data_IF_995103260174
#
_entry.id   IF_995103260174
#
_cell.length_a   1.000
_cell.length_b   1.000
_cell.length_c   1.000
_cell.angle_alpha   90.00
_cell.angle_beta   90.00
_cell.angle_gamma   90.00
#
_symmetry.space_group_name_H-M   'P 1'
#
loop_
_entity.id
_entity.type
_entity.pdbx_description
1 polymer ?
#
# COMPACT_ATOMS: atom_id res chain seq x y z
N UNK A 1 -19.82 -9.50 0.47
CA UNK A 1 -18.04 -9.45 0.17
C UNK A 1 -17.19 -9.69 1.22
N UNK A 2 -16.03 -9.92 0.29
CA UNK A 2 -14.87 -10.16 1.31
C UNK A 2 -13.72 -9.47 0.78
N UNK A 3 -13.81 -8.18 1.35
CA UNK A 3 -12.70 -7.23 1.20
C UNK A 3 -11.45 -7.01 2.09
N UNK A 4 -10.37 -6.65 1.55
CA UNK A 4 -8.90 -7.00 2.18
C UNK A 4 -8.35 -5.68 2.04
N UNK A 5 -8.12 -4.72 1.34
CA UNK A 5 -7.65 -3.46 1.01
C UNK A 5 -8.38 -2.33 0.90
N UNK A 6 -9.69 -2.24 0.12
CA UNK A 6 -10.84 -1.68 0.04
C UNK A 6 -11.55 -1.17 1.23
N UNK A 7 -11.74 0.18 1.78
CA UNK A 7 -12.37 -0.28 2.98
C UNK A 7 -13.98 -0.53 2.86
N UNK A 8 -14.29 -0.84 3.57
CA UNK A 8 -15.64 -1.50 4.09
C UNK A 8 -16.85 -0.45 3.78
N UNK A 9 -17.02 1.14 3.80
CA UNK A 9 -18.15 1.43 3.19
C UNK A 9 -18.00 1.49 1.23
N UNK A 10 -17.28 0.79 0.99
CA UNK A 10 -17.12 0.97 -0.29
C UNK A 10 -18.15 0.30 -1.04
N UNK A 11 -18.93 -0.73 -0.79
CA UNK A 11 -20.01 -1.32 -0.78
C UNK A 11 -21.33 -0.60 -0.76
N UNK A 12 -21.22 0.57 0.20
CA UNK A 12 -22.49 1.15 0.88
C UNK A 12 -22.71 2.33 -0.66
N UNK A 13 -23.98 2.68 -1.18
CA UNK A 13 -24.12 3.64 -1.81
C UNK A 13 -23.67 4.85 -0.77
N UNK A 14 -23.91 6.25 -1.73
CA UNK A 14 -23.64 7.47 -1.55
C UNK A 14 -22.45 7.43 -0.07
N UNK A 15 -21.42 7.03 0.04
CA UNK A 15 -20.03 6.52 0.96
C UNK A 15 -19.23 7.02 -0.13
N UNK A 16 -18.28 7.89 0.34
CA UNK A 16 -16.88 8.05 0.20
C UNK A 16 -15.81 6.80 0.97
N UNK A 17 -15.20 6.41 0.10
CA UNK A 17 -14.64 5.61 0.83
C UNK A 17 -12.84 5.83 0.30
N UNK A 18 -11.67 5.78 1.50
CA UNK A 18 -10.51 6.77 1.69
C UNK A 18 -9.63 5.78 1.87
N UNK A 19 -8.67 5.38 1.48
CA UNK A 19 -7.19 4.79 1.71
C UNK A 19 -5.99 6.28 1.77
N UNK A 20 -6.33 6.04 3.65
CA UNK A 20 -5.41 7.27 4.02
C UNK A 20 -4.11 7.26 4.11
N UNK A 21 -3.11 8.47 4.01
CA UNK A 21 -1.74 8.14 4.11
C UNK A 21 -0.78 7.14 5.19
N UNK A 22 -1.40 6.76 6.00
CA UNK A 22 -0.95 6.04 7.08
C UNK A 22 -1.00 4.45 6.73
N UNK A 23 -1.96 4.29 5.66
CA UNK A 23 -1.72 2.88 5.03
C UNK A 23 -0.84 2.57 4.23
N UNK A 24 -0.03 1.11 3.66
CA UNK A 24 0.48 0.85 3.19
C UNK A 24 -0.35 -0.29 2.08
N UNK A 25 -0.02 -0.07 0.65
CA UNK A 25 -0.98 -0.42 -0.57
C UNK A 25 0.08 -1.00 -1.06
N UNK A 26 -0.91 -2.30 -1.75
CA UNK A 26 -0.29 -2.86 -2.81
C UNK A 26 -1.12 -2.46 -4.20
N UNK A 27 -0.54 -1.95 -4.90
CA UNK A 27 -1.11 -1.60 -5.97
C UNK A 27 -1.78 -2.67 -6.88
N UNK A 28 -1.26 -3.75 -7.14
CA UNK A 28 -1.60 -4.98 -8.51
C UNK A 28 -2.63 -5.39 -7.42
N UNK A 29 -2.72 -6.06 -6.26
CA UNK A 29 -3.79 -6.41 -5.26
C UNK A 29 -4.55 -5.84 -4.89
N UNK A 30 -4.68 -4.40 -5.10
CA UNK A 30 -5.83 -3.33 -4.93
C UNK A 30 -6.91 -3.33 -6.13
N UNK A 31 -6.05 -3.59 -7.13
CA UNK A 31 -6.70 -3.66 -8.72
C UNK A 31 -7.59 -4.79 -9.05
N UNK A 32 -6.70 -5.79 -8.90
CA UNK A 32 -7.46 -7.17 -8.53
C UNK A 32 -8.71 -6.94 -7.78
N UNK A 33 -8.64 -6.41 -6.39
CA UNK A 33 -10.00 -6.27 -5.64
C UNK A 33 -10.73 -5.63 -6.12
N UNK A 34 -10.55 -4.29 -6.68
CA UNK A 34 -11.49 -3.22 -7.45
C UNK A 34 -11.98 -3.85 -8.47
N UNK A 35 -11.50 -4.30 -9.45
CA UNK A 35 -12.15 -5.65 -10.05
C UNK A 35 -13.14 -6.59 -9.82
N UNK A 36 -12.49 -8.15 -8.96
CA UNK A 36 -13.59 -8.64 -8.35
C UNK A 36 -14.98 -8.17 -8.04
N UNK A 37 -14.69 -6.38 -7.43
CA UNK A 37 -15.96 -6.37 -7.20
C UNK A 37 -16.55 -5.51 -7.72
N UNK A 38 -16.29 -5.60 -8.72
CA UNK A 38 -16.58 -4.14 -9.94
C UNK A 38 -17.88 -5.80 -10.88
N UNK A 39 -17.10 -7.00 -10.86
CA UNK A 39 -17.91 -7.71 -11.30
C UNK A 39 -19.05 -8.41 -10.58
N UNK A 40 -19.21 -8.12 -8.91
CA UNK A 40 -20.05 -8.32 -8.33
C UNK A 40 -21.45 -7.39 -8.21
N UNK A 41 -20.73 -6.06 -9.03
CA UNK A 41 -22.07 -5.07 -9.36
C UNK A 41 -22.14 -3.82 -8.15
N UNK A 42 -20.57 -3.73 -7.71
CA UNK A 42 -20.41 -2.99 -7.03
C UNK A 42 -19.43 -1.96 -7.38
N UNK A 43 -20.16 -0.66 -7.74
CA UNK A 43 -19.46 1.27 -8.58
C UNK A 43 -18.26 1.40 -7.49
N UNK A 44 -16.96 1.91 -8.32
CA UNK A 44 -15.78 2.19 -7.35
C UNK A 44 -15.02 2.91 -9.33
N UNK A 45 -15.31 4.30 -8.62
CA UNK A 45 -15.06 4.94 -9.60
C UNK A 45 -14.52 6.33 -8.82
N UNK A 46 -13.39 7.12 -9.27
CA UNK A 46 -12.88 8.27 -8.60
C UNK A 46 -13.84 9.80 -7.71
N UNK A 47 -15.15 9.39 -7.88
CA UNK A 47 -16.44 10.13 -7.02
C UNK A 47 -16.67 9.03 -5.64
N UNK A 48 -16.31 7.66 -5.62
CA UNK A 48 -16.88 7.39 -4.51
C UNK A 48 -14.94 6.44 -4.05
N UNK A 49 -14.65 6.51 -4.21
CA UNK A 49 -13.11 6.13 -4.26
C UNK A 49 -11.87 6.79 -4.01
N UNK A 50 -10.93 6.87 -3.43
CA UNK A 50 -9.54 8.29 -2.84
C UNK A 50 -8.82 7.19 -2.52
N UNK A 51 -7.42 7.04 -2.66
CA UNK A 51 -6.44 7.23 -2.32
C UNK A 51 -5.31 8.20 -2.60
N UNK A 52 -4.65 8.45 -0.71
CA UNK A 52 -3.79 9.11 -0.68
C UNK A 52 -2.39 8.91 -1.39
N UNK A 53 -2.43 9.90 -2.03
CA UNK A 53 -1.43 10.20 -3.10
C UNK A 53 -0.03 10.09 -1.75
N UNK A 54 0.12 10.53 -0.99
CA UNK A 54 1.27 9.77 0.20
C UNK A 54 1.23 8.76 1.17
N UNK A 55 0.22 8.25 0.18
CA UNK A 55 0.20 6.30 0.45
C UNK A 55 1.46 5.74 -0.42
N UNK A 56 2.08 5.08 0.90
CA UNK A 56 3.17 3.96 0.01
C UNK A 56 2.59 3.02 0.04
N UNK A 57 3.54 2.61 -1.02
CA UNK A 57 3.43 0.91 -2.23
C UNK A 57 4.25 0.13 -1.33
N UNK A 58 3.16 -1.08 -1.89
CA UNK A 58 3.70 -2.45 -1.43
C UNK A 58 4.69 -3.12 -2.73
N UNK A 59 5.44 -2.98 -2.51
CA UNK A 59 6.19 -3.84 -3.93
C UNK A 59 7.10 -5.37 -3.50
N UNK A 60 7.17 -5.75 -4.56
CA UNK A 60 7.49 -7.26 -4.59
C UNK A 60 8.54 -8.01 -3.95
N UNK A 61 9.84 -6.61 -3.32
CA UNK A 61 11.09 -7.08 -2.40
C UNK A 61 10.50 -6.87 -0.91
N UNK A 62 9.16 -6.24 -0.75
CA UNK A 62 8.82 -6.37 0.71
C UNK A 62 8.17 -7.39 1.21
N UNK A 63 7.17 -8.30 0.12
CA UNK A 63 6.58 -9.08 0.19
C UNK A 63 7.49 -10.59 0.51
N UNK A 64 8.79 -10.81 -0.01
CA UNK A 64 9.74 -11.44 -0.04
C UNK A 64 10.43 -11.44 1.32
N UNK A 65 10.77 -10.41 1.44
CA UNK A 65 11.43 -10.29 2.95
C UNK A 65 10.31 -10.20 3.97
N UNK A 66 9.32 -9.90 4.12
CA UNK A 66 8.04 -10.80 5.21
C UNK A 66 8.84 -12.12 5.20
N UNK A 67 7.93 -12.97 4.08
CA UNK A 67 8.59 -14.28 3.83
C UNK A 67 9.44 -14.49 4.22
N UNK A 68 10.76 -14.12 4.29
CA UNK A 68 12.23 -14.39 4.59
C UNK A 68 11.69 -14.55 6.05
N UNK A 69 11.52 -13.49 6.60
CA UNK A 69 11.87 -12.96 7.77
C UNK A 69 10.75 -14.02 8.77
N UNK A 70 10.07 -14.00 8.30
CA UNK A 70 8.76 -15.34 8.85
C UNK A 70 9.20 -16.81 8.78
N UNK A 71 9.90 -17.23 7.36
CA UNK A 71 10.34 -18.88 7.44
C UNK A 71 11.38 -18.92 8.24
N UNK A 72 12.37 -17.56 8.67
CA UNK A 72 13.61 -17.80 9.74
C UNK A 72 13.39 -18.29 11.21
N UNK A 73 12.08 -17.04 11.84
CA UNK A 73 12.16 -17.19 12.70
C UNK A 73 11.45 -18.28 13.46
N UNK A 74 11.32 -19.39 12.87
CA UNK A 74 10.79 -20.70 13.44
C UNK A 74 9.49 -20.78 14.74
N UNK A 75 10.06 -21.14 15.22
CA UNK A 75 8.92 -21.07 16.46
C UNK A 75 8.93 -19.94 17.20
N UNK A 76 9.56 -18.77 17.00
CA UNK A 76 8.71 -16.95 16.98
C UNK A 76 8.16 -17.02 15.79
N UNK A 77 7.60 -17.72 15.46
CA UNK A 77 6.95 -16.80 14.18
C UNK A 77 5.53 -15.83 14.56
N UNK A 78 5.39 -14.60 13.99
CA UNK A 78 4.28 -14.15 14.54
C UNK A 78 3.09 -14.28 13.97
N UNK A 79 3.25 -15.28 12.65
CA UNK A 79 1.75 -15.61 11.95
C UNK A 79 1.31 -14.40 10.98
N UNK A 80 2.44 -13.72 10.62
CA UNK A 80 2.21 -12.63 9.23
C UNK A 80 1.41 -13.13 8.60
N UNK A 81 0.62 -12.28 7.45
CA UNK A 81 -0.15 -12.82 6.22
C UNK A 81 1.05 -12.79 4.96
N UNK A 82 2.14 -12.50 5.28
CA UNK A 82 3.04 -12.83 4.28
C UNK A 82 3.11 -11.43 2.83
N UNK A 83 2.25 -10.49 3.58
CA UNK A 83 2.01 -9.21 2.29
C UNK A 83 3.26 -8.20 2.22
N UNK A 84 4.08 -8.45 2.76
CA UNK A 84 4.91 -7.64 2.97
C UNK A 84 4.45 -5.83 4.17
N UNK A 85 3.08 -6.25 4.89
CA UNK A 85 3.07 -4.95 5.41
C UNK A 85 4.27 -3.92 6.55
N UNK A 86 4.61 -5.42 7.32
CA UNK A 86 5.54 -4.52 8.22
C UNK A 86 7.15 -4.17 7.37
N UNK A 87 7.82 -4.58 6.32
CA UNK A 87 8.79 -4.18 5.50
C UNK A 87 8.58 -2.81 4.58
N UNK A 88 7.07 -2.52 4.33
CA UNK A 88 7.05 -1.45 3.40
C UNK A 88 6.73 -0.44 4.87
N UNK A 89 6.25 -0.43 6.03
CA UNK A 89 6.30 0.00 7.05
C UNK A 89 7.67 0.87 7.50
N UNK A 90 8.56 -0.39 7.45
CA UNK A 90 10.15 0.18 7.62
C UNK A 90 10.59 1.17 6.48
N UNK A 91 10.52 0.77 5.31
CA UNK A 91 10.82 1.61 3.93
C UNK A 91 10.32 3.13 4.09
N UNK A 92 8.86 2.93 5.03
CA UNK A 92 8.40 4.60 5.35
C UNK A 92 8.71 4.84 5.88
N UNK A 93 9.42 4.58 7.34
CA UNK A 93 10.15 5.05 8.57
C UNK A 93 11.29 5.42 8.12
N UNK A 94 12.14 4.34 6.91
CA UNK A 94 13.05 5.11 7.04
C UNK A 94 13.35 5.82 5.54
N UNK A 95 12.04 6.75 4.87
CA UNK A 95 12.14 7.89 4.12
C UNK A 95 12.81 7.14 2.75
N UNK A 96 13.03 6.10 2.32
CA UNK A 96 12.82 5.25 1.23
C UNK A 96 11.71 4.66 0.65
N UNK A 97 10.71 4.70 0.71
CA UNK A 97 9.26 4.38 0.29
C UNK A 97 9.35 5.05 -0.85
N UNK A 98 8.19 4.21 -2.06
CA UNK A 98 7.72 4.59 -3.01
C UNK A 98 6.04 4.95 -2.79
N UNK A 99 5.77 6.25 -2.88
CA UNK A 99 4.17 6.69 -2.68
C UNK A 99 3.82 6.63 -3.96
N UNK A 100 2.20 6.88 -4.11
CA UNK A 100 1.52 6.64 -4.95
C UNK A 100 1.75 7.93 -5.58
N UNK A 101 1.93 8.95 -5.58
CA UNK A 101 2.43 10.26 -6.15
C UNK A 101 3.62 10.19 -6.92
N UNK A 102 4.43 9.68 -6.41
CA UNK A 102 5.80 9.23 -7.68
C UNK A 102 5.83 8.50 -8.14
N UNK A 103 4.17 7.70 -8.72
CA UNK A 103 4.11 6.99 -10.43
C UNK A 103 3.58 8.31 -11.29
N UNK A 104 3.49 9.43 -10.73
CA UNK A 104 2.93 10.83 -12.20
C UNK A 104 4.45 10.99 -12.52
N UNK A 105 5.39 10.47 -12.46
CA UNK A 105 6.44 11.48 -12.54
C UNK A 105 8.04 10.26 -12.76
N UNK A 106 7.64 9.83 -14.23
CA UNK A 106 9.00 8.70 -14.49
C UNK A 106 10.23 9.12 -13.86
N UNK A 107 10.94 10.53 -14.15
CA UNK A 107 11.96 10.47 -13.63
C UNK A 107 12.32 10.41 -12.09
N UNK A 108 11.17 11.23 -11.48
CA UNK A 108 10.75 10.63 -10.15
C UNK A 108 10.98 9.23 -9.51
N UNK A 109 10.12 8.09 -10.25
CA UNK A 109 9.97 7.14 -9.88
C UNK A 109 11.68 6.21 -10.28
N UNK A 110 12.06 6.87 -11.12
CA UNK A 110 13.11 6.35 -11.24
C UNK A 110 14.39 6.12 -10.36
N UNK A 111 14.41 7.10 -10.25
CA UNK A 111 15.00 7.97 -8.79
C UNK A 111 14.90 7.47 -7.39
N UNK A 112 13.75 7.18 -7.25
CA UNK A 112 13.06 6.60 -6.05
C UNK A 112 13.13 5.24 -6.04
N UNK A 113 13.62 4.52 -7.00
CA UNK A 113 13.65 3.08 -7.23
C UNK A 113 14.78 2.61 -7.25
N UNK A 114 15.55 3.55 -7.83
CA UNK A 114 17.55 4.00 -7.27
C UNK A 114 17.57 3.50 -5.74
N UNK A 115 16.87 4.70 -4.85
CA UNK A 115 17.19 4.67 -3.51
C UNK A 115 16.65 3.38 -3.12
N UNK A 116 15.50 3.09 -3.35
CA UNK A 116 15.13 1.53 -1.91
C UNK A 116 15.82 0.31 -2.65
N UNK A 117 16.17 0.34 -4.23
CA UNK A 117 16.72 -0.67 -4.39
C UNK A 117 18.47 -0.82 -4.02
N UNK A 118 19.01 0.25 -3.63
CA UNK A 118 20.07 0.47 -3.36
C UNK A 118 19.99 -0.64 -1.84
N UNK A 119 19.17 0.08 -1.00
CA UNK A 119 19.12 -0.83 0.01
C UNK A 119 18.67 -2.03 0.10
N UNK A 120 17.47 -2.63 -0.79
CA UNK A 120 16.85 -4.19 -0.55
C UNK A 120 17.89 -4.81 -1.74
N UNK A 121 18.46 -4.48 -2.52
CA UNK A 121 19.62 -5.29 -3.21
C UNK A 121 20.63 -5.10 -2.53
N UNK A 122 21.41 -4.09 -1.48
CA UNK A 122 22.06 -5.00 -0.48
C UNK A 122 22.25 -5.94 0.40
N UNK A 123 20.26 -6.22 0.92
CA UNK A 123 20.37 -7.16 1.46
C UNK A 123 19.99 -8.21 0.84
N UNK A 124 19.81 -8.46 -0.17
CA UNK A 124 19.55 -9.97 -1.00
C UNK A 124 20.78 -10.21 -1.06
N UNK A 125 21.54 -9.72 -1.61
CA UNK A 125 23.32 -9.92 -1.93
C UNK A 125 23.85 -10.02 -0.56
N UNK A 126 23.81 -10.28 0.47
CA UNK A 126 23.85 -10.51 1.69
C UNK A 126 23.05 -12.71 1.98
N UNK A 127 22.09 -12.23 1.70
CA UNK A 127 21.17 -13.48 1.61
C UNK A 127 21.35 -14.58 0.29
N UNK A 128 22.45 -14.06 -0.39
CA UNK A 128 22.57 -14.63 -1.71
C UNK A 128 21.38 -14.86 -2.73
N UNK A 129 20.57 -13.73 -2.72
CA UNK A 129 19.23 -14.04 -3.51
C UNK A 129 19.47 -13.31 -4.69
N UNK A 130 18.57 -13.41 -6.03
CA UNK A 130 18.79 -13.14 -7.22
C UNK A 130 18.52 -11.02 -6.73
N UNK A 131 19.27 -10.52 -7.72
CA UNK A 131 18.96 -8.88 -7.23
C UNK A 131 17.51 -8.58 -8.63
N UNK A 132 16.78 -7.34 -7.68
CA UNK A 132 15.90 -7.05 -8.34
C UNK A 132 16.42 -6.20 -9.71
N UNK A 133 15.76 -5.94 -10.79
CA UNK A 133 16.23 -5.53 -12.03
C UNK A 133 15.09 -4.12 -11.71
N UNK A 134 15.91 -2.56 -11.74
CA UNK A 134 15.16 -1.42 -11.60
C UNK A 134 14.41 -1.03 -12.75
N UNK A 135 14.95 -1.69 -14.27
CA UNK A 135 14.08 -1.84 -15.58
C UNK A 135 13.15 -2.71 -15.57
N UNK A 136 12.93 -3.54 -15.12
CA UNK A 136 11.89 -4.29 -14.69
C UNK A 136 10.76 -4.04 -13.92
N UNK A 137 11.24 -3.79 -12.65
CA UNK A 137 9.85 -2.84 -11.64
C UNK A 137 9.59 -1.65 -11.93
N UNK A 138 10.40 -1.16 -12.69
CA UNK A 138 9.86 0.76 -13.03
C UNK A 138 8.78 0.03 -14.32
N UNK A 139 8.96 -0.39 -15.40
CA UNK A 139 8.09 -0.68 -15.90
C UNK A 139 6.96 -1.36 -15.78
N UNK A 140 6.79 -2.41 -14.73
CA UNK A 140 5.37 -2.77 -14.00
C UNK A 140 5.07 -1.83 -13.53
N UNK A 141 5.62 -1.35 -12.62
CA UNK A 141 4.88 0.41 -11.62
C UNK A 141 4.19 1.21 -13.06
N UNK A 142 4.64 1.49 -13.94
CA UNK A 142 4.52 2.19 -15.10
C UNK A 142 3.44 1.77 -15.77
N UNK A 143 3.36 0.89 -16.44
CA UNK A 143 2.04 -0.03 -16.52
C UNK A 143 0.52 -0.06 -15.66
N UNK A 144 0.62 -0.10 -13.93
CA UNK A 144 -0.16 0.03 -13.86
C UNK A 144 -0.25 1.60 -13.08
N UNK A 145 0.36 2.26 -13.39
CA UNK A 145 0.73 3.53 -12.85
C UNK A 145 -1.01 4.29 -13.10
N UNK A 146 -1.32 4.25 -14.57
CA UNK A 146 -3.07 5.15 -15.12
C UNK A 146 -4.14 4.59 -14.23
N UNK A 147 -3.95 3.51 -13.67
CA UNK A 147 -5.07 2.99 -13.10
C UNK A 147 -5.24 3.49 -11.78
N UNK A 148 -4.13 3.65 -10.42
CA UNK A 148 -3.84 3.72 -9.35
C UNK A 148 -3.89 5.16 -9.22
N UNK A 149 -3.86 6.18 -10.17
CA UNK A 149 -3.55 7.23 -10.42
C UNK A 149 -4.82 8.08 -10.39
N UNK A 150 -5.63 7.55 -11.40
CA UNK A 150 -7.33 8.32 -11.34
C UNK A 150 -8.02 8.16 -9.89
N UNK A 151 -7.52 7.34 -9.08
CA UNK A 151 -8.10 7.11 -7.36
C UNK A 151 -6.79 8.63 -6.78
N UNK A 152 -5.71 8.72 -7.21
CA UNK A 152 -4.68 9.51 -6.11
C UNK A 152 -5.70 11.27 -6.09
N UNK A 153 -5.86 11.46 -4.38
CA UNK A 153 -5.72 12.62 -4.27
C UNK A 153 -5.03 13.24 -2.70
N UNK A 154 -4.99 14.40 -2.61
CA UNK A 154 -4.32 15.11 -1.12
C UNK A 154 -5.63 14.94 -0.19
N UNK A 155 -5.50 13.69 -0.16
CA UNK A 155 -6.58 13.23 1.00
C UNK A 155 -6.45 14.01 2.68
N UNK A 156 -5.08 14.36 2.71
CA UNK A 156 -5.69 15.46 4.09
C UNK A 156 -6.24 16.67 3.76
N UNK A 157 -6.26 17.32 2.73
CA UNK A 157 -7.24 18.47 1.94
C UNK A 157 -8.77 18.05 1.81
N UNK A 158 -8.81 17.02 1.31
CA UNK A 158 -10.19 16.37 1.25
C UNK A 158 -10.91 16.36 2.54
N UNK A 159 -10.47 15.40 3.19
CA UNK A 159 -10.77 15.29 4.80
C UNK A 159 -11.50 16.43 5.59
N UNK A 160 -10.18 17.99 5.41
CA UNK A 160 -10.32 19.23 5.98
C UNK A 160 -11.70 19.79 5.41
N UNK A 161 -12.15 19.43 4.03
CA UNK A 161 -12.84 20.02 3.43
C UNK A 161 -14.44 19.35 3.74
N UNK A 162 -14.26 18.37 4.07
CA UNK A 162 -15.44 17.34 4.55
C UNK A 162 -15.88 17.60 5.84
N UNK A 163 -14.63 17.86 7.08
CA UNK A 163 -14.91 18.43 8.04
C UNK A 163 -15.43 19.76 8.05
N UNK A 164 -15.32 20.54 7.23
CA UNK A 164 -16.02 22.08 7.26
C UNK A 164 -17.59 22.20 6.59
N UNK A 165 -17.49 21.00 5.94
CA UNK A 165 -19.17 20.46 5.49
C UNK A 165 -19.87 19.86 6.46
N UNK A 166 -19.17 19.55 7.80
CA UNK A 166 -20.02 18.58 9.27
C UNK A 166 -20.22 17.37 8.07
N UNK A 167 -19.49 16.55 7.34
CA UNK A 167 -19.51 15.33 6.93
C UNK A 167 -19.38 14.62 8.05
N UNK A 168 -19.98 13.20 8.45
CA UNK A 168 -19.64 12.46 9.56
C UNK A 168 -18.14 11.37 8.58
N UNK A 169 -17.29 11.70 9.65
CA UNK A 169 -16.26 10.75 8.68
C UNK A 169 -16.00 9.00 9.87
N UNK A 170 -15.74 7.90 9.52
CA UNK A 170 -15.88 6.54 10.06
C UNK A 170 -14.01 6.61 9.89
N UNK A 171 -13.06 6.37 10.68
CA UNK A 171 -11.95 5.59 10.64
C UNK A 171 -12.08 4.22 10.88
N UNK A 172 -12.00 3.40 10.09
CA UNK A 172 -11.68 1.94 10.22
C UNK A 172 -9.84 1.63 10.44
N UNK A 173 -9.63 1.17 11.25
CA UNK A 173 -8.47 0.31 11.79
C UNK A 173 -8.44 -1.49 11.00
N UNK A 174 -7.21 -1.83 10.74
CA UNK A 174 -6.91 -2.91 10.05
C UNK A 174 -6.14 -4.43 11.10
N UNK A 175 -5.75 -3.41 12.05
CA UNK A 175 -5.44 -4.66 13.12
C UNK A 175 -5.82 -4.59 14.56
N UNK A 176 -5.75 -5.34 15.29
CA UNK A 176 -6.36 -5.77 17.08
C UNK A 176 -5.03 -5.35 17.65
N UNK A 177 -5.95 -4.60 18.73
CA UNK A 177 -4.62 -4.38 20.02
C UNK A 177 -3.14 -4.78 20.21
N UNK A 178 -3.48 -6.20 20.04
CA UNK A 178 -2.18 -6.86 20.26
C UNK A 178 -0.96 -6.89 19.22
N UNK A 179 -1.19 -6.33 18.15
CA UNK A 179 -0.25 -5.99 17.09
C UNK A 179 -0.23 -4.84 17.19
N UNK A 180 -0.57 -3.78 18.06
CA UNK A 180 -0.14 -2.26 18.23
C UNK A 180 1.48 -2.71 17.99
N UNK A 181 2.49 -1.22 17.45
CA UNK A 181 3.69 -0.94 17.68
C UNK A 181 4.28 -0.99 18.82
N UNK A 182 3.29 -0.04 19.85
CA UNK A 182 3.52 0.41 21.06
C UNK A 182 3.01 -0.25 21.85
N UNK A 183 1.74 -0.92 22.37
CA UNK A 183 0.57 -0.85 23.14
C UNK A 183 0.80 -3.02 23.15
N UNK A 184 1.48 -3.37 22.01
CA UNK A 184 1.20 -5.23 21.44
C UNK A 184 1.66 -5.69 22.19
N UNK A 185 1.53 -7.05 22.24
CA UNK A 185 2.13 -7.81 23.36
C UNK A 185 3.35 -8.96 21.83
N UNK A 186 3.57 -8.40 21.00
CA UNK A 186 4.61 -8.94 19.93
C UNK A 186 5.57 -8.09 19.68
#
# INVERSE_FOLDING_TARGET
YKLRLLPSGIVRKNKISIIGNGVVVDPWALLDEIKEIKEKGVEVNSENFMISEAANLILPFHREMDEIREDAAGKSKIGTTRRGIGPAYEDKVGRRSIRVMDLRSEKNLDQRLETVLLHHNAIRKGLGKKLFEKKQLKENLLKIAPDILKFSAPVWLKIDQFKKQKKKILFEGAQGILLDVDHGTC
#
